data_IF_830032260993
#
_entry.id   IF_830032260993
#
_cell.length_a   1.000
_cell.length_b   1.000
_cell.length_c   1.000
_cell.angle_alpha   90.00
_cell.angle_beta   90.00
_cell.angle_gamma   90.00
#
_symmetry.space_group_name_H-M   'P 1'
#
loop_
_entity.id
_entity.type
_entity.pdbx_description
1 polymer ?
#
# COMPACT_ATOMS: atom_id res chain seq x y z
N UNK A 1 -13.60 12.07 16.03
CA UNK A 1 -12.93 12.40 14.66
C UNK A 1 -11.85 11.36 14.71
N UNK A 2 -11.81 10.48 13.84
CA UNK A 2 -10.32 9.70 14.03
C UNK A 2 -9.41 9.73 13.05
N UNK A 3 -8.01 9.49 13.25
CA UNK A 3 -7.01 10.12 12.34
C UNK A 3 -6.45 8.82 11.60
N UNK A 4 -5.86 8.82 10.33
CA UNK A 4 -5.90 7.69 9.52
C UNK A 4 -4.31 8.06 8.99
N UNK A 5 -3.63 7.09 9.40
CA UNK A 5 -1.90 6.91 8.48
C UNK A 5 -2.10 6.18 7.18
N UNK A 6 -1.82 6.62 6.35
CA UNK A 6 -1.83 6.14 5.18
C UNK A 6 -0.76 5.82 4.87
N UNK A 7 -0.11 4.49 4.14
CA UNK A 7 1.30 3.96 3.73
C UNK A 7 0.68 3.75 2.27
N UNK A 8 1.27 4.43 1.28
CA UNK A 8 0.76 3.77 -0.21
C UNK A 8 1.73 2.65 -0.82
N UNK A 9 1.83 2.37 -1.87
CA UNK A 9 2.64 1.24 -2.06
C UNK A 9 4.50 0.69 -1.36
N UNK A 10 4.54 0.25 -0.63
CA UNK A 10 6.26 0.31 0.09
C UNK A 10 6.79 -0.44 -0.71
N UNK A 11 6.21 -1.26 -1.73
CA UNK A 11 7.49 -2.52 -1.90
C UNK A 11 8.91 -2.78 -1.37
N UNK A 12 8.64 -3.68 -0.41
CA UNK A 12 9.95 -4.33 0.44
C UNK A 12 10.56 -5.09 -0.47
N UNK A 13 11.76 -4.82 -0.92
CA UNK A 13 12.26 -5.93 -1.69
C UNK A 13 14.06 -5.62 -1.19
N UNK A 14 14.43 -7.34 -1.66
CA UNK A 14 15.94 -7.84 -1.09
C UNK A 14 17.06 -6.80 -1.25
N UNK A 15 16.89 -5.86 -2.42
CA UNK A 15 18.40 -5.37 -2.90
C UNK A 15 17.70 -4.16 -2.27
N UNK A 16 16.89 -3.40 -1.60
CA UNK A 16 16.71 -1.84 -0.50
C UNK A 16 16.63 -1.86 0.69
N UNK A 17 17.40 -0.99 1.47
CA UNK A 17 17.00 -0.72 2.57
C UNK A 17 15.54 -0.46 3.24
N UNK A 18 15.36 -1.56 4.85
CA UNK A 18 13.95 -1.58 5.48
C UNK A 18 13.75 -0.06 6.16
N UNK A 19 14.91 0.30 6.54
CA UNK A 19 15.09 1.88 7.46
C UNK A 19 13.71 2.38 7.30
N UNK A 20 13.54 2.98 6.15
CA UNK A 20 11.86 3.65 6.13
C UNK A 20 10.68 3.17 6.87
N UNK A 21 10.81 1.67 7.22
CA UNK A 21 9.82 1.52 7.72
C UNK A 21 9.90 1.38 9.61
N UNK A 22 10.67 1.71 9.56
CA UNK A 22 11.54 2.04 10.86
C UNK A 22 11.32 3.43 11.19
N UNK A 23 11.45 4.16 10.55
CA UNK A 23 11.36 5.99 10.24
C UNK A 23 9.22 5.70 10.64
N UNK A 24 9.08 5.19 9.20
CA UNK A 24 6.98 4.95 9.39
C UNK A 24 6.54 4.80 10.19
N UNK A 25 7.27 3.74 11.26
CA UNK A 25 6.87 3.66 12.47
C UNK A 25 6.75 4.27 13.78
N UNK A 26 8.05 5.11 13.69
CA UNK A 26 8.35 6.21 14.70
C UNK A 26 7.34 7.54 13.99
N UNK A 27 6.90 8.10 12.76
CA UNK A 27 6.36 8.32 12.72
C UNK A 27 4.97 8.49 13.00
N UNK A 28 4.32 7.14 13.03
CA UNK A 28 2.98 6.65 13.63
C UNK A 28 2.55 6.75 15.14
N UNK A 29 4.07 6.53 15.83
CA UNK A 29 4.28 6.56 17.26
C UNK A 29 3.76 8.18 17.63
N UNK A 30 4.74 9.43 16.41
CA UNK A 30 4.68 10.55 17.31
C UNK A 30 2.90 10.99 16.67
N UNK A 31 1.91 10.57 15.73
CA UNK A 31 1.27 10.99 14.82
C UNK A 31 0.00 10.49 16.04
N UNK A 32 0.38 9.41 16.73
CA UNK A 32 -0.90 8.95 17.39
C UNK A 32 -2.16 8.75 16.21
N UNK A 33 -2.01 7.89 15.38
CA UNK A 33 -3.12 7.78 14.56
C UNK A 33 -4.02 6.84 15.50
N UNK A 34 -5.26 6.90 14.88
CA UNK A 34 -6.50 5.73 15.29
C UNK A 34 -6.15 4.18 14.67
N UNK A 35 -6.00 4.80 13.08
CA UNK A 35 -6.02 3.92 11.98
C UNK A 35 -4.36 3.90 11.10
N UNK A 36 -3.82 2.82 10.64
CA UNK A 36 -2.74 2.53 10.09
C UNK A 36 -3.69 2.12 8.47
N UNK A 37 -3.16 2.03 7.75
CA UNK A 37 -3.37 1.48 6.16
C UNK A 37 -2.59 1.47 5.55
N UNK A 38 -1.86 0.39 5.55
CA UNK A 38 -0.85 -0.04 4.22
C UNK A 38 -2.00 -0.76 2.88
N UNK A 39 -1.65 0.52 1.79
CA UNK A 39 -2.67 -0.17 0.50
C UNK A 39 -2.16 -1.32 0.13
N UNK A 40 -1.09 -2.22 0.24
CA UNK A 40 -1.04 -3.73 -0.08
C UNK A 40 0.02 -2.93 -0.89
N UNK A 41 0.89 -4.57 -2.19
CA UNK A 41 2.02 -4.16 -2.57
C UNK A 41 2.81 -4.06 -1.79
N UNK A 42 2.91 -4.56 -0.34
CA UNK A 42 3.50 -4.59 0.65
C UNK A 42 5.17 -4.68 0.40
N UNK A 43 5.07 -6.48 0.23
CA UNK A 43 6.35 -6.47 -0.51
C UNK A 43 6.72 -7.10 -2.38
N UNK A 44 7.65 -6.69 -2.70
CA UNK A 44 8.05 -6.83 -4.01
C UNK A 44 7.16 -7.98 -4.68
N UNK A 45 7.52 -9.18 -3.85
CA UNK A 45 7.94 -10.23 -4.75
C UNK A 45 8.46 -10.95 -6.06
N UNK A 46 9.11 -10.17 -6.07
CA UNK A 46 10.06 -10.71 -7.36
C UNK A 46 10.45 -11.63 -8.61
N UNK A 47 10.73 -12.45 -6.76
CA UNK A 47 11.12 -14.12 -7.40
C UNK A 47 9.66 -14.77 -7.94
N UNK A 48 8.59 -14.05 -8.00
CA UNK A 48 7.54 -14.70 -8.08
C UNK A 48 6.62 -14.03 -9.54
N UNK A 49 7.49 -12.90 -10.47
CA UNK A 49 7.25 -12.03 -11.23
C UNK A 49 7.29 -13.08 -12.57
N UNK A 50 6.13 -13.02 -13.16
CA UNK A 50 5.71 -13.81 -14.26
C UNK A 50 6.67 -12.63 -15.64
N UNK A 51 6.28 -11.46 -15.61
CA UNK A 51 6.70 -10.61 -16.42
C UNK A 51 8.18 -10.40 -16.58
N UNK A 52 9.44 -10.73 -15.75
CA UNK A 52 10.51 -11.30 -15.53
C UNK A 52 11.32 -12.34 -16.21
N UNK A 53 10.35 -13.82 -16.12
CA UNK A 53 10.86 -14.80 -16.31
C UNK A 53 11.68 -14.98 -17.79
N UNK A 54 13.27 -15.27 -17.83
CA UNK A 54 14.29 -15.62 -18.67
C UNK A 54 14.75 -13.74 -18.67
N UNK A 55 14.27 -13.43 -17.96
CA UNK A 55 15.55 -11.92 -17.97
C UNK A 55 16.54 -11.94 -17.19
N UNK A 56 17.42 -11.35 -17.28
CA UNK A 56 18.96 -11.13 -16.51
C UNK A 56 18.41 -10.69 -15.40
N UNK A 57 17.53 -9.54 -15.08
CA UNK A 57 16.88 -9.18 -14.08
C UNK A 57 16.26 -10.27 -13.06
N UNK A 58 15.91 -11.12 -13.79
CA UNK A 58 15.34 -12.33 -12.41
C UNK A 58 16.48 -13.55 -12.14
N UNK A 59 17.91 -13.11 -12.37
CA UNK A 59 18.67 -14.13 -11.72
C UNK A 59 19.49 -13.97 -9.69
N UNK A 60 18.99 -15.04 -9.26
CA UNK A 60 19.31 -14.88 -7.91
C UNK A 60 18.29 -14.17 -6.94
N UNK A 61 16.95 -14.17 -7.93
CA UNK A 61 15.72 -14.02 -6.72
C UNK A 61 15.11 -15.13 -6.33
N UNK A 62 14.60 -15.06 -4.83
CA UNK A 62 14.45 -16.22 -4.49
C UNK A 62 12.74 -16.28 -3.37
N UNK A 63 12.11 -16.56 -3.77
CA UNK A 63 10.46 -16.19 -2.45
C UNK A 63 10.91 -16.40 -0.85
N UNK A 64 12.05 -17.28 -0.91
CA UNK A 64 12.44 -16.61 1.01
C UNK A 64 13.03 -15.64 1.56
N UNK A 65 13.85 -15.20 0.22
CA UNK A 65 14.22 -14.29 0.41
C UNK A 65 13.43 -12.69 0.68
N UNK A 66 12.57 -12.99 -0.36
CA UNK A 66 11.63 -11.46 -0.47
C UNK A 66 10.52 -11.66 0.68
N UNK A 67 10.56 -13.37 1.52
CA UNK A 67 9.65 -13.21 2.77
C UNK A 67 10.53 -12.86 4.10
N UNK A 68 11.40 -13.42 3.77
CA UNK A 68 12.52 -12.70 5.08
C UNK A 68 12.70 -11.41 5.23
N UNK A 69 12.64 -10.86 3.77
CA UNK A 69 12.63 -9.20 3.82
C UNK A 69 11.59 -8.55 4.25
N UNK A 70 10.67 -9.02 4.02
CA UNK A 70 8.97 -8.70 4.41
C UNK A 70 8.87 -8.80 6.20
N UNK A 71 9.21 -9.54 6.76
CA UNK A 71 9.43 -9.96 7.91
C UNK A 71 10.41 -8.57 8.57
N UNK A 72 11.55 -8.78 8.56
CA UNK A 72 12.27 -7.40 8.55
C UNK A 72 11.51 -6.31 8.66
N UNK A 73 11.22 -5.92 7.32
CA UNK A 73 10.33 -4.51 7.14
C UNK A 73 9.21 -4.34 8.49
N UNK A 74 8.75 -5.66 8.61
CA UNK A 74 7.36 -5.35 9.85
C UNK A 74 8.06 -5.29 11.20
N UNK A 75 8.77 -6.10 11.42
CA UNK A 75 9.60 -6.07 12.61
C UNK A 75 10.16 -4.40 12.83
N UNK A 76 10.85 -3.83 11.99
CA UNK A 76 11.18 -2.90 11.55
C UNK A 76 10.45 -1.59 11.81
N UNK A 77 9.36 -1.83 11.32
CA UNK A 77 7.83 -0.75 11.50
C UNK A 77 7.42 -0.91 13.56
N UNK A 78 6.85 -2.34 13.87
CA UNK A 78 6.43 -2.22 14.77
C UNK A 78 7.57 -1.79 15.74
N UNK A 79 8.98 -1.90 15.90
CA UNK A 79 10.06 -1.45 16.66
C UNK A 79 9.82 0.24 16.57
N UNK A 80 9.78 0.81 15.58
CA UNK A 80 9.65 2.23 14.85
C UNK A 80 7.79 2.77 16.07
N UNK A 81 7.29 2.14 16.05
CA UNK A 81 5.79 2.11 16.75
C UNK A 81 5.81 1.86 18.79
N UNK A 82 7.25 1.13 19.06
CA UNK A 82 7.42 0.96 20.46
C UNK A 82 6.40 0.62 21.22
N UNK A 83 5.52 -0.08 20.97
CA UNK A 83 4.24 -0.57 21.68
C UNK A 83 3.10 0.43 21.42
N UNK A 84 3.18 0.93 20.53
CA UNK A 84 1.39 1.91 20.33
C UNK A 84 0.70 1.57 19.80
N UNK A 85 -0.31 1.33 20.50
CA UNK A 85 -1.72 0.42 19.79
C UNK A 85 -1.95 1.66 18.67
N UNK A 86 -2.51 0.79 17.55
CA UNK A 86 -3.22 1.85 17.11
C UNK A 86 -3.92 0.39 16.06
N UNK A 87 -4.80 0.78 15.47
CA UNK A 87 -5.71 -0.77 14.29
C UNK A 87 -5.27 -0.41 13.08
N UNK A 88 -4.32 -1.69 13.03
CA UNK A 88 -3.81 -1.72 11.93
C UNK A 88 -4.08 -2.59 10.51
N UNK A 89 -4.27 -1.85 9.31
CA UNK A 89 -5.10 -2.94 8.01
C UNK A 89 -4.01 -2.86 7.03
N UNK A 90 -4.21 -4.15 6.82
CA UNK A 90 -3.10 -4.44 5.30
C UNK A 90 -3.95 -5.04 4.59
N UNK A 91 -4.35 -3.82 2.93
CA UNK A 91 -5.02 -4.40 2.31
C UNK A 91 -3.79 -5.60 1.51
N UNK A 92 -4.06 -6.36 0.64
CA UNK A 92 -3.43 -7.29 -0.07
C UNK A 92 -3.34 -6.08 -1.62
N UNK A 93 -2.26 -6.48 -2.52
CA UNK A 93 -1.88 -5.76 -3.14
C UNK A 93 -1.78 -6.68 -4.45
N UNK A 94 -1.50 -6.73 -5.85
CA UNK A 94 -1.63 -7.40 -7.00
C UNK A 94 -0.20 -8.14 -6.79
N UNK A 95 0.74 -7.71 -6.08
CA UNK A 95 1.91 -8.33 -6.30
C UNK A 95 1.61 -9.36 -4.76
N UNK A 96 1.29 -9.82 -4.04
CA UNK A 96 0.31 -10.36 -2.93
C UNK A 96 0.06 -11.47 -3.40
N UNK A 97 -0.92 -11.18 -4.00
CA UNK A 97 -1.82 -12.05 -5.11
C UNK A 97 -1.04 -12.83 -6.43
N UNK A 98 0.44 -12.50 -6.34
CA UNK A 98 1.35 -13.34 -7.19
C UNK A 98 1.29 -14.27 -6.72
N UNK A 99 1.27 -14.99 -5.50
CA UNK A 99 1.67 -15.82 -4.62
C UNK A 99 0.35 -17.12 -4.84
N UNK A 100 -1.27 -16.76 -5.26
CA UNK A 100 -2.17 -17.27 -4.85
C UNK A 100 -2.11 -17.72 -6.57
N UNK A 101 -1.80 -16.82 -7.75
CA UNK A 101 -1.46 -16.98 -8.38
C UNK A 101 -0.73 -18.34 -9.13
N UNK A 102 0.36 -18.06 -8.64
CA UNK A 102 1.62 -19.36 -8.87
C UNK A 102 1.29 -20.46 -8.66
N UNK A 103 0.60 -20.70 -7.18
CA UNK A 103 0.11 -21.62 -7.23
C UNK A 103 -1.31 -22.20 -7.80
N UNK A 104 -2.28 -21.89 -8.73
CA UNK A 104 -2.78 -21.89 -9.30
C UNK A 104 -2.48 -22.09 -10.65
N UNK A 105 -1.41 -21.67 -10.99
CA UNK A 105 -0.67 -21.86 -12.49
C UNK A 105 0.24 -23.30 -12.11
N UNK A 106 0.32 -23.80 -10.79
CA UNK A 106 1.07 -24.98 -10.30
C UNK A 106 0.91 -25.21 -8.93
N UNK A 107 0.15 -26.26 -9.48
CA UNK A 107 -1.25 -27.38 -8.06
C UNK A 107 0.29 -27.49 -7.04
N UNK A 108 1.27 -27.89 -7.31
CA UNK A 108 2.17 -29.09 -6.63
C UNK A 108 2.74 -28.18 -6.06
N UNK A 109 2.24 -26.69 -5.81
CA UNK A 109 2.81 -25.50 -4.77
C UNK A 109 1.41 -25.36 -3.51
N UNK A 110 0.72 -26.49 -3.78
CA UNK A 110 -0.29 -25.71 -2.80
C UNK A 110 0.20 -26.41 -1.65
N UNK A 111 0.09 -25.68 -0.51
CA UNK A 111 0.09 -25.97 0.82
C UNK A 111 2.08 -25.99 1.32
N UNK A 112 2.64 -25.11 0.45
CA UNK A 112 4.05 -25.24 0.33
C UNK A 112 4.41 -23.45 0.47
N UNK A 113 3.61 -23.00 -0.69
CA UNK A 113 3.46 -21.28 -0.51
C UNK A 113 2.60 -20.91 -0.20
N UNK A 114 2.28 -19.57 0.80
CA UNK A 114 0.50 -18.85 0.35
C UNK A 114 0.80 -17.82 1.26
N UNK A 115 0.23 -16.38 0.99
CA UNK A 115 -0.10 -15.23 1.39
C UNK A 115 0.33 -15.28 2.78
N UNK A 116 -0.11 -16.16 3.98
CA UNK A 116 -0.08 -16.69 4.90
C UNK A 116 1.84 -16.65 5.51
N UNK A 117 2.31 -17.02 4.57
CA UNK A 117 3.95 -16.90 4.99
C UNK A 117 4.48 -15.33 5.11
N UNK A 118 3.61 -14.06 4.62
CA UNK A 118 4.30 -13.29 4.99
C UNK A 118 3.37 -12.43 6.57
N UNK A 119 3.34 -13.35 7.30
CA UNK A 119 2.68 -13.28 8.48
C UNK A 119 2.17 -11.60 8.95
N UNK A 120 1.56 -11.39 8.24
CA UNK A 120 0.72 -10.04 8.15
C UNK A 120 -0.25 -9.91 9.91
N UNK A 121 -0.90 -11.10 9.97
CA UNK A 121 -1.75 -11.48 11.27
C UNK A 121 -0.34 -11.45 12.12
N UNK A 122 0.19 -12.19 12.73
CA UNK A 122 0.99 -12.34 13.36
C UNK A 122 1.77 -11.02 14.12
N UNK A 123 2.19 -10.13 12.64
CA UNK A 123 2.50 -8.92 13.00
C UNK A 123 1.54 -7.85 13.68
N UNK A 124 0.50 -7.92 13.80
CA UNK A 124 -0.83 -7.37 14.38
C UNK A 124 -1.84 -6.45 13.33
N UNK A 125 -1.48 -7.11 12.06
CA UNK A 125 -2.13 -6.46 11.07
C UNK A 125 -3.73 -7.33 10.82
N UNK A 126 -4.48 -6.97 10.49
CA UNK A 126 -6.09 -7.18 9.61
C UNK A 126 -5.86 -6.90 8.41
N UNK A 127 -5.94 -8.37 7.90
CA UNK A 127 -5.56 -8.34 6.45
C UNK A 127 -6.82 -8.61 5.49
N UNK A 128 -6.93 -7.56 4.37
CA UNK A 128 -8.11 -7.69 3.42
C UNK A 128 -7.80 -8.30 2.34
N UNK A 129 -8.56 -9.02 1.67
CA UNK A 129 -8.11 -9.91 0.59
C UNK A 129 -7.86 -8.73 -0.50
N UNK A 130 -6.88 -9.42 -1.64
CA UNK A 130 -7.17 -8.32 -3.13
C UNK A 130 -8.75 -8.24 -3.70
N UNK A 131 -8.71 -6.39 -4.53
CA UNK A 131 -9.62 -6.14 -4.52
C UNK A 131 -10.99 -6.39 -4.14
N UNK A 132 -10.47 -6.65 -2.30
CA UNK A 132 -12.10 -6.58 -1.74
C UNK A 132 -11.88 -5.03 -0.72
N UNK A 133 -12.35 -3.81 -0.94
CA UNK A 133 -12.92 -2.96 0.02
C UNK A 133 -13.43 -2.93 1.07
N UNK A 134 -12.52 -1.71 2.25
CA UNK A 134 -12.79 -1.92 3.36
C UNK A 134 -13.90 -0.56 3.76
N UNK A 135 -14.36 -0.60 4.40
CA UNK A 135 -14.36 0.89 4.98
C UNK A 135 -14.55 1.11 6.22
N UNK A 136 -13.48 2.44 6.31
CA UNK A 136 -12.94 2.78 7.86
C UNK A 136 -13.78 4.22 8.03
N UNK A 137 -14.56 4.46 9.08
CA UNK A 137 -15.27 5.45 9.31
C UNK A 137 -15.28 6.93 8.01
N UNK A 138 -16.70 5.89 7.30
CA UNK A 138 -16.89 6.36 6.10
C UNK A 138 -16.05 6.66 5.04
N UNK A 139 -14.54 6.05 4.84
CA UNK A 139 -13.56 6.26 3.90
C UNK A 139 -13.57 4.38 2.99
N UNK A 140 -13.67 4.54 1.94
CA UNK A 140 -13.36 3.05 1.65
C UNK A 140 -12.40 2.54 0.73
N UNK A 141 -11.78 1.67 1.43
CA UNK A 141 -9.96 1.57 1.41
C UNK A 141 -10.10 0.12 0.18
N UNK A 142 -9.16 0.27 -0.90
CA UNK A 142 -9.10 -1.20 -1.52
C UNK A 142 -7.88 -0.24 -2.33
N UNK A 143 -6.86 -2.05 -2.41
CA UNK A 143 -5.21 -1.39 -3.12
C UNK A 143 -6.06 -1.33 -4.57
N UNK A 144 -7.06 -1.38 -5.39
CA UNK A 144 -7.44 -0.85 -6.67
C UNK A 144 -8.71 -1.83 -7.02
N UNK A 145 -9.65 -1.05 -7.24
CA UNK A 145 -10.85 -1.72 -7.61
C UNK A 145 -11.26 -1.48 -9.16
N UNK A 146 -11.44 -2.88 -9.06
CA UNK A 146 -12.02 -3.67 -10.90
C UNK A 146 -12.77 -2.70 -11.54
N UNK A 147 -12.48 -1.66 -12.43
CA UNK A 147 -13.56 -1.31 -13.20
C UNK A 147 -13.91 -1.95 -14.87
N UNK A 148 -15.03 -1.13 -15.57
CA UNK A 148 -15.84 -1.75 -16.51
C UNK A 148 -15.83 -3.69 -16.39
N UNK A 149 -16.22 -4.05 -17.83
CA UNK A 149 -16.32 -5.50 -17.76
C UNK A 149 -15.39 -5.84 -17.83
N UNK A 150 -14.01 -5.34 -18.31
CA UNK A 150 -12.75 -6.04 -18.12
C UNK A 150 -12.32 -6.26 -16.60
N UNK A 151 -12.92 -5.45 -15.69
CA UNK A 151 -12.09 -5.31 -14.37
C UNK A 151 -10.70 -5.10 -14.25
N UNK A 152 -10.66 -4.42 -15.18
CA UNK A 152 -9.19 -3.38 -15.28
C UNK A 152 -8.93 -2.33 -13.83
N UNK A 153 -8.27 -2.59 -13.17
CA UNK A 153 -7.67 -1.12 -12.28
C UNK A 153 -8.17 0.08 -13.28
N UNK A 154 -8.52 1.12 -11.99
CA UNK A 154 -8.52 2.52 -12.78
C UNK A 154 -6.91 3.21 -13.21
N UNK A 155 -7.27 3.51 -14.27
CA UNK A 155 -5.81 3.88 -14.46
C UNK A 155 -5.65 5.64 -15.46
N UNK A 156 -4.38 6.17 -15.84
CA UNK A 156 -4.72 7.36 -16.32
C UNK A 156 -4.50 8.32 -15.36
N UNK A 157 -4.11 9.80 -15.74
CA UNK A 157 -3.42 10.88 -15.04
C UNK A 157 -4.69 11.40 -14.17
N UNK A 158 -5.90 10.77 -14.02
CA UNK A 158 -7.27 11.18 -13.23
C UNK A 158 -7.46 10.39 -12.19
N UNK A 159 -6.95 9.74 -11.19
CA UNK A 159 -6.88 8.65 -10.83
C UNK A 159 -8.16 8.81 -9.90
N UNK A 160 -8.35 10.01 -9.01
CA UNK A 160 -8.98 10.46 -8.06
C UNK A 160 -10.17 10.73 -8.29
N UNK A 161 -10.30 11.57 -9.88
CA UNK A 161 -11.63 12.15 -9.98
C UNK A 161 -12.34 11.08 -10.50
N UNK A 162 -11.74 10.09 -11.52
CA UNK A 162 -12.45 8.57 -11.89
C UNK A 162 -12.86 7.79 -11.11
N UNK A 163 -12.73 7.61 -9.50
CA UNK A 163 -12.95 7.39 -8.02
C UNK A 163 -14.22 8.11 -7.60
N UNK A 164 -14.12 8.98 -7.72
CA UNK A 164 -15.33 9.71 -7.64
C UNK A 164 -16.62 9.39 -8.14
N UNK A 165 -16.39 9.68 -9.47
CA UNK A 165 -17.13 9.59 -10.88
C UNK A 165 -17.96 8.00 -10.56
N UNK A 166 -17.21 6.98 -9.94
CA UNK A 166 -17.14 5.33 -10.46
C UNK A 166 -18.06 4.53 -9.35
N UNK A 167 -17.20 5.30 -7.87
CA UNK A 167 -17.49 4.99 -6.72
C UNK A 167 -18.40 5.22 -5.92
N UNK A 168 -18.38 6.69 -6.08
CA UNK A 168 -19.56 7.73 -6.20
C UNK A 168 -19.32 7.92 -3.87
N UNK A 169 -18.64 7.23 -3.58
CA UNK A 169 -18.02 7.52 -2.05
C UNK A 169 -16.72 8.10 -1.44
N UNK A 170 -16.38 8.55 -0.61
CA UNK A 170 -14.31 8.57 -0.49
C UNK A 170 -14.21 7.63 -0.35
N UNK A 171 -13.02 7.45 -1.47
CA UNK A 171 -12.15 5.78 -1.68
C UNK A 171 -10.58 6.58 -1.69
N UNK A 172 -10.25 5.12 -1.58
CA UNK A 172 -8.53 5.73 -1.55
C UNK A 172 -7.93 4.51 -2.20
N UNK A 173 -7.16 4.42 -3.26
CA UNK A 173 -6.40 3.25 -4.18
C UNK A 173 -4.54 3.40 -3.85
N UNK A 174 -4.11 2.28 -3.62
CA UNK A 174 -2.44 2.33 -4.37
C UNK A 174 -2.90 2.24 -5.74
N UNK A 175 -1.53 1.20 -5.96
CA UNK A 175 -1.25 0.53 -7.41
C UNK A 175 -0.51 1.39 -8.06
N UNK A 176 -1.39 2.78 -8.62
CA UNK A 176 -0.56 3.84 -8.99
C UNK A 176 0.42 4.15 -9.22
N UNK A 177 1.00 4.69 -8.12
CA UNK A 177 2.04 4.92 -7.56
C UNK A 177 2.20 6.80 -7.38
N UNK A 178 0.80 6.89 -8.34
CA UNK A 178 0.89 8.74 -8.36
C UNK A 178 -0.25 8.95 -7.12
N UNK A 179 0.10 10.10 -6.85
CA UNK A 179 -0.30 10.92 -5.87
C UNK A 179 -1.71 11.85 -6.83
N UNK A 180 -2.63 11.71 -6.13
CA UNK A 180 -3.52 12.42 -6.87
C UNK A 180 -4.75 12.17 -6.07
N UNK A 181 -5.50 13.76 -5.75
CA UNK A 181 -6.69 13.64 -5.12
C UNK A 181 -8.10 15.12 -5.75
N UNK A 182 -8.64 14.73 -5.18
CA UNK A 182 -9.93 15.04 -6.01
C UNK A 182 -11.33 15.07 -5.06
N UNK A 183 -11.87 16.27 -4.66
CA UNK A 183 -12.82 16.25 -4.17
C UNK A 183 -14.13 16.86 -4.75
N UNK A 184 -15.24 16.58 -4.48
CA UNK A 184 -16.58 17.25 -5.17
C UNK A 184 -17.74 17.33 -3.69
N UNK A 185 -18.27 18.12 -3.67
CA UNK A 185 -19.57 18.00 -3.28
C UNK A 185 -21.18 17.98 -3.88
N UNK A 186 -21.67 16.79 -3.11
CA UNK A 186 -22.80 16.47 -3.48
C UNK A 186 -23.85 17.26 -3.22
N UNK A 187 -25.32 16.78 -3.85
CA UNK A 187 -26.36 17.82 -3.34
C UNK A 187 -26.70 18.28 -2.52
N UNK A 188 -26.89 17.33 -1.46
CA UNK A 188 -27.25 17.04 -0.01
C UNK A 188 -25.99 17.39 0.87
N UNK A 189 -24.73 18.48 0.37
CA UNK A 189 -23.99 19.23 0.81
C UNK A 189 -23.04 18.10 1.30
N UNK A 190 -22.89 16.89 1.39
CA UNK A 190 -21.77 16.26 1.82
C UNK A 190 -20.58 16.39 0.74
N UNK A 191 -19.44 16.19 1.03
CA UNK A 191 -18.30 16.08 0.60
C UNK A 191 -17.60 14.61 0.32
N UNK A 192 -17.35 14.06 -1.00
CA UNK A 192 -16.24 12.85 -1.41
C UNK A 192 -15.42 13.10 -2.01
N UNK A 193 -14.52 12.35 -1.57
CA UNK A 193 -13.03 12.70 -1.37
C UNK A 193 -12.61 11.29 -2.77
N UNK A 194 -11.66 11.47 -3.04
CA UNK A 194 -10.94 10.64 -4.22
C UNK A 194 -9.21 10.91 -3.83
N UNK A 195 -8.98 10.04 -3.51
CA UNK A 195 -7.62 9.51 -3.71
C UNK A 195 -6.78 8.64 -4.02
N UNK A 196 -5.44 8.67 -4.41
CA UNK A 196 -4.67 7.71 -4.97
C UNK A 196 -3.46 8.03 -4.19
N UNK A 197 -2.97 6.89 -3.23
CA UNK A 197 -2.00 7.52 -1.96
C UNK A 197 -0.62 7.61 -2.36
N UNK A 198 -0.13 7.39 -3.87
CA UNK A 198 1.51 7.41 -4.38
C UNK A 198 2.12 5.81 -3.65
N UNK A 199 3.33 6.15 -3.34
CA UNK A 199 4.04 4.64 -2.97
C UNK A 199 4.96 5.42 -1.78
N UNK A 200 5.57 4.23 -1.21
CA UNK A 200 6.66 4.28 -0.15
C UNK A 200 7.38 3.79 -0.21
N UNK A 201 8.48 4.38 -1.37
CA UNK A 201 9.30 3.57 -1.45
C UNK A 201 10.79 4.58 -2.65
N UNK A 202 12.46 4.14 -1.90
CA UNK A 202 12.93 5.15 -2.46
C UNK A 202 13.71 4.60 -3.82
N UNK A 203 13.97 3.00 -4.10
CA UNK A 203 14.31 2.12 -4.79
C UNK A 203 14.03 2.01 -6.02
N UNK A 204 15.23 1.96 -7.13
CA UNK A 204 14.49 2.06 -8.60
C UNK A 204 13.75 0.79 -8.60
N UNK A 205 12.80 0.56 -9.48
CA UNK A 205 12.16 -0.33 -9.73
C UNK A 205 12.44 -0.81 -11.43
N UNK A 206 12.95 -1.50 -11.63
CA UNK A 206 13.32 -1.95 -13.39
C UNK A 206 12.40 -2.11 -14.02
N UNK A 207 10.74 -2.58 -14.04
CA UNK A 207 9.72 -2.52 -14.52
C UNK A 207 9.32 -1.21 -14.72
N UNK A 208 9.30 -0.26 -13.62
CA UNK A 208 9.19 1.37 -14.06
C UNK A 208 9.95 1.70 -15.07
N UNK A 209 10.71 1.85 -15.20
CA UNK A 209 12.06 3.11 -16.27
C UNK A 209 11.55 4.16 -16.19
N UNK A 210 11.34 4.77 -17.04
CA UNK A 210 11.31 6.53 -16.84
C UNK A 210 10.17 6.69 -16.27
N UNK A 211 8.96 5.71 -16.04
CA UNK A 211 7.68 6.35 -15.41
C UNK A 211 8.02 6.33 -13.55
N UNK A 212 9.26 5.58 -13.13
CA UNK A 212 9.12 5.81 -12.31
C UNK A 212 9.40 7.72 -11.62
N UNK A 213 9.77 8.71 -12.07
CA UNK A 213 9.99 10.09 -12.38
C UNK A 213 8.52 10.76 -12.21
N UNK A 214 6.87 10.22 -12.36
CA UNK A 214 6.25 10.70 -12.11
C UNK A 214 5.51 9.77 -10.99
N UNK A 215 6.09 9.01 -10.00
CA UNK A 215 5.52 8.55 -8.92
C UNK A 215 5.88 9.72 -7.73
N UNK A 216 5.18 9.63 -6.80
CA UNK A 216 5.25 10.63 -5.22
C UNK A 216 5.37 9.59 -4.10
N UNK A 217 6.62 9.66 -3.38
CA UNK A 217 7.05 8.87 -2.60
C UNK A 217 6.42 9.77 -1.14
N UNK A 218 6.01 8.89 -0.71
CA UNK A 218 5.43 9.70 1.08
C UNK A 218 4.48 8.71 1.93
N UNK A 219 3.98 9.47 2.89
CA UNK A 219 3.11 9.13 3.67
C UNK A 219 1.76 10.29 3.70
N UNK A 220 0.49 9.67 3.90
CA UNK A 220 -0.33 10.45 3.66
C UNK A 220 -1.35 10.49 5.17
N UNK A 221 -1.56 11.60 5.69
CA UNK A 221 -2.28 12.07 7.55
C UNK A 221 -3.88 11.64 6.82
N UNK A 222 -4.31 11.35 7.16
CA UNK A 222 -5.91 12.12 6.85
C UNK A 222 -6.72 12.69 8.23
N UNK A 223 -6.92 13.64 8.60
CA UNK A 223 -7.49 13.94 10.24
C UNK A 223 -8.41 14.33 9.96
N UNK A 224 -9.07 14.38 11.31
CA UNK A 224 -10.85 14.67 11.34
C UNK A 224 -11.45 13.67 10.96
N UNK A 225 -11.13 12.42 10.36
CA UNK A 225 -12.29 11.39 9.49
C UNK A 225 -13.83 11.23 10.22
N UNK A 226 -14.25 11.35 9.25
CA UNK A 226 -15.82 11.36 9.73
C UNK A 226 -16.53 10.93 8.97
N UNK A 227 -17.68 10.16 8.91
CA UNK A 227 -18.76 9.57 7.82
C UNK A 227 -18.03 9.81 6.23
N UNK A 228 -16.59 9.40 6.10
CA UNK A 228 -15.86 9.63 4.46
C UNK A 228 -15.51 11.27 4.25
N UNK A 229 -15.47 11.93 5.16
CA UNK A 229 -14.71 13.55 4.83
C UNK A 229 -13.56 13.57 6.05
N UNK A 230 -12.75 14.01 5.39
CA UNK A 230 -11.32 13.76 6.16
C UNK A 230 -10.25 15.57 5.61
N UNK A 231 -9.44 16.32 6.49
CA UNK A 231 -8.59 16.90 5.75
C UNK A 231 -7.53 15.66 5.73
N UNK A 232 -6.49 16.57 4.34
CA UNK A 232 -5.32 15.54 4.23
C UNK A 232 -3.94 16.23 4.43
N UNK A 233 -3.34 15.73 4.69
CA UNK A 233 -1.75 15.97 5.22
C UNK A 233 -0.62 14.94 4.34
N UNK A 234 -0.06 15.44 3.41
CA UNK A 234 1.12 14.99 2.92
C UNK A 234 2.75 14.95 3.35
N UNK A 235 3.56 13.85 3.65
CA UNK A 235 4.60 13.90 4.34
C UNK A 235 5.57 13.29 3.05
N UNK A 236 6.57 14.17 2.19
CA UNK A 236 7.01 13.54 1.41
C UNK A 236 8.33 12.32 2.25
N UNK A 237 8.92 11.61 1.41
CA UNK A 237 9.41 10.33 1.76
C UNK A 237 10.83 10.99 2.25
N UNK A 238 11.42 12.08 2.40
CA UNK A 238 12.57 12.44 2.37
C UNK A 238 12.73 13.72 3.63
N UNK A 239 11.32 13.79 3.75
CA UNK A 239 10.75 14.64 5.03
C UNK A 239 10.81 13.55 6.03
N UNK A 240 10.41 12.64 6.08
CA UNK A 240 10.45 11.21 6.96
C UNK A 240 11.59 10.87 7.60
N UNK A 241 12.46 10.34 6.07
CA UNK A 241 13.69 10.20 6.46
C UNK A 241 14.79 11.14 7.03
N UNK A 242 14.62 12.72 6.86
CA UNK A 242 15.59 13.30 7.73
C UNK A 242 14.98 13.55 8.92
N UNK A 243 13.66 13.30 9.03
CA UNK A 243 13.26 13.48 10.90
C UNK A 243 13.26 12.34 11.74
N UNK A 244 14.12 10.97 10.98
CA UNK A 244 13.46 10.03 12.03
C UNK A 244 15.36 9.26 11.69
N UNK A 245 16.03 9.30 10.11
CA UNK A 245 17.13 8.69 10.24
C UNK A 245 18.12 9.44 10.46
N UNK A 246 18.70 9.12 12.58
CA UNK A 246 19.25 9.46 12.90
C UNK A 246 20.34 8.13 13.75
#
# INVERSE_FOLDING_TARGET
MATHLVIGDPHCNPKASNDRFLWAGKLARDLKPDTIICMGDFSSLDSLSSYDKGKKSFEGRRYKKDIDHAHDALEKFNKGLNGRRSRKVMLLGNHEDRIDRIVDETPELDGTISTKDLKFKEFGWEVIAYQEPVAIDGVHYCHNYPTGIMGKPISGDNIARSLLLKNKVSSTVGHCHLFDYSMCTIPSGRKVLGLSAGCYLHHKEDYARATQRLWWSGLIVKRNVRQGEYDIETIEYNTVKRRYDK
#
